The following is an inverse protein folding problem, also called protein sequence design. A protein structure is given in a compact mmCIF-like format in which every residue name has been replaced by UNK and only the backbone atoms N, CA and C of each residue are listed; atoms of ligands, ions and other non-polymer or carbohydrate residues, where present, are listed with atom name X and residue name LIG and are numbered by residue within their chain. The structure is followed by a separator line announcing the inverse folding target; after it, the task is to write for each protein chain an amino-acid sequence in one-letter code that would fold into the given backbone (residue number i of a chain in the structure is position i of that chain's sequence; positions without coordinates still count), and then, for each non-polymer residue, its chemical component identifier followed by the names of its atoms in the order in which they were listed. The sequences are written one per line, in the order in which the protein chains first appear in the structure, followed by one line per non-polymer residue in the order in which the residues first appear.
data_IF_028281567412
#
_entry.id   IF_028281567412
#
_cell.length_a   1.000
_cell.length_b   1.000
_cell.length_c   1.000
_cell.angle_alpha   90.00
_cell.angle_beta   90.00
_cell.angle_gamma   90.00
#
_symmetry.space_group_name_H-M   'P 1'
#
loop_
_entity.id
_entity.type
_entity.pdbx_description
1 polymer ?
#
# COMPACT_ATOMS: atom_id res chain seq x y z
N UNK A 1 -17.37 24.68 19.32
CA UNK A 1 -15.43 24.61 19.35
C UNK A 1 -15.09 23.53 19.32
N UNK A 2 -15.91 22.59 19.92
CA UNK A 2 -15.66 21.17 19.58
C UNK A 2 -15.17 21.16 17.87
N UNK A 3 -16.23 21.23 16.85
CA UNK A 3 -16.00 21.17 15.84
C UNK A 3 -14.83 21.58 15.24
N UNK A 4 -14.56 22.75 15.39
CA UNK A 4 -12.96 23.41 14.85
C UNK A 4 -11.90 22.75 15.46
N UNK A 5 -12.09 22.42 16.46
CA UNK A 5 -11.12 21.72 16.95
C UNK A 5 -11.02 20.05 16.78
N UNK A 6 -11.77 19.49 15.98
CA UNK A 6 -11.80 18.17 15.13
C UNK A 6 -11.14 18.37 13.76
N UNK A 7 -11.47 19.34 12.96
CA UNK A 7 -11.10 19.82 11.74
C UNK A 7 -9.64 20.43 11.88
N UNK A 8 -9.29 21.00 12.58
CA UNK A 8 -7.88 21.08 12.81
C UNK A 8 -6.85 20.05 13.10
N UNK A 9 -7.57 18.87 14.12
CA UNK A 9 -6.85 17.51 14.46
C UNK A 9 -6.97 16.90 12.84
N UNK A 10 -7.75 16.69 12.07
CA UNK A 10 -8.26 16.23 11.05
C UNK A 10 -6.80 16.74 9.64
N UNK A 11 -6.56 18.15 9.57
CA UNK A 11 -6.21 18.78 9.06
C UNK A 11 -4.51 18.05 9.55
N UNK A 12 -3.95 18.16 10.78
CA UNK A 12 -2.85 17.60 11.28
C UNK A 12 -2.36 16.10 10.86
N UNK A 13 -3.48 15.32 10.81
CA UNK A 13 -3.36 13.97 10.65
C UNK A 13 -3.16 13.26 9.13
N UNK A 14 -3.93 14.63 8.82
CA UNK A 14 -3.71 14.08 7.29
C UNK A 14 -2.37 14.88 6.89
N UNK A 15 -1.60 15.71 7.15
CA UNK A 15 -0.31 16.23 6.79
C UNK A 15 0.46 15.02 7.21
N UNK A 16 0.41 14.29 8.29
CA UNK A 16 1.24 13.73 8.52
C UNK A 16 1.10 11.89 8.13
N UNK A 17 -0.05 11.66 7.70
CA UNK A 17 -0.36 10.72 6.60
C UNK A 17 0.16 11.15 5.32
N UNK A 18 0.19 12.39 4.50
CA UNK A 18 0.66 12.94 3.52
C UNK A 18 2.06 12.22 3.42
N UNK A 19 2.96 12.63 4.67
CA UNK A 19 4.33 12.69 4.66
C UNK A 19 4.63 10.79 5.03
N UNK A 20 4.03 10.27 5.39
CA UNK A 20 3.88 8.70 5.49
C UNK A 20 3.66 8.37 4.10
N UNK A 21 2.77 8.27 3.55
CA UNK A 21 2.56 7.82 2.15
C UNK A 21 3.13 8.56 1.11
N UNK A 22 4.20 9.53 1.10
CA UNK A 22 5.08 10.10 0.37
C UNK A 22 6.81 9.35 0.46
N UNK A 23 6.74 8.62 1.89
CA UNK A 23 7.84 7.84 2.19
C UNK A 23 7.91 6.38 1.75
N UNK A 24 6.12 5.99 1.27
CA UNK A 24 5.97 4.55 0.89
C UNK A 24 6.13 4.33 -0.92
N UNK A 25 5.66 6.03 -1.51
CA UNK A 25 5.49 5.86 -2.83
C UNK A 25 7.27 6.13 -3.13
N UNK A 26 8.39 6.55 -2.42
CA UNK A 26 9.61 7.17 -2.48
C UNK A 26 9.93 5.05 -2.50
N UNK A 27 9.64 4.96 -1.68
CA UNK A 27 10.48 3.41 -1.40
C UNK A 27 9.91 2.66 -2.46
N UNK A 28 9.12 2.70 -3.03
CA UNK A 28 8.17 1.68 -4.12
C UNK A 28 8.96 2.34 -5.42
N UNK A 29 9.40 3.49 -5.74
CA UNK A 29 9.94 3.66 -7.25
C UNK A 29 11.12 3.11 -6.92
N UNK A 30 12.00 3.04 -6.07
CA UNK A 30 13.59 2.01 -6.02
C UNK A 30 13.30 1.20 -6.50
N UNK A 31 12.53 -0.23 -6.13
CA UNK A 31 12.25 -0.72 -6.81
C UNK A 31 11.96 -0.85 -8.31
N UNK A 32 10.95 -0.15 -8.49
CA UNK A 32 10.30 0.78 -9.82
C UNK A 32 11.97 0.19 -10.84
N UNK A 33 12.61 1.52 -10.41
CA UNK A 33 13.95 1.96 -10.65
C UNK A 33 14.76 0.88 -11.15
N UNK A 34 14.95 -0.27 -9.95
CA UNK A 34 15.53 -1.50 -9.88
C UNK A 34 14.95 -2.19 -11.34
N UNK A 35 13.35 -2.58 -11.09
CA UNK A 35 12.80 -3.62 -12.58
C UNK A 35 13.02 -3.12 -13.44
N UNK A 36 13.33 -1.57 -13.76
CA UNK A 36 13.84 -1.05 -14.97
C UNK A 36 15.30 -1.51 -15.36
N UNK A 37 16.27 -1.42 -14.98
CA UNK A 37 17.07 -1.29 -14.73
C UNK A 37 17.76 -2.61 -15.02
N UNK A 38 17.31 -3.18 -14.22
CA UNK A 38 18.07 -4.94 -13.76
C UNK A 38 17.03 -6.15 -14.12
N UNK A 39 15.34 -5.57 -14.51
CA UNK A 39 14.86 -7.01 -14.70
C UNK A 39 14.28 -7.60 -13.57
N UNK A 40 14.82 -7.22 -12.69
CA UNK A 40 14.60 -8.25 -11.23
C UNK A 40 14.49 -7.24 -10.05
N UNK A 41 13.62 -7.46 -8.64
CA UNK A 41 14.07 -7.42 -7.39
C UNK A 41 14.77 -7.89 -6.70
N UNK A 42 15.90 -6.96 -6.03
CA UNK A 42 16.15 -7.28 -4.45
C UNK A 42 15.84 -7.47 -3.23
N UNK A 43 14.94 -7.17 -3.20
CA UNK A 43 13.83 -7.45 -2.32
C UNK A 43 13.28 -8.64 -2.02
N UNK A 44 13.35 -9.17 -0.61
CA UNK A 44 12.91 -10.71 -0.39
C UNK A 44 11.81 -11.09 -0.35
N UNK A 45 11.25 -11.98 -0.45
CA UNK A 45 9.98 -12.11 -0.20
C UNK A 45 9.58 -12.03 1.12
N UNK A 46 9.87 -12.22 2.34
CA UNK A 46 10.16 -11.97 3.73
C UNK A 46 10.03 -10.40 3.76
N UNK A 47 10.89 -9.64 3.23
CA UNK A 47 10.43 -7.95 3.51
C UNK A 47 9.58 -7.25 2.28
N UNK A 48 9.47 -7.98 1.45
CA UNK A 48 8.03 -7.16 0.58
C UNK A 48 7.07 -7.51 1.45
N UNK A 49 6.68 -8.80 1.92
CA UNK A 49 5.27 -9.46 2.99
C UNK A 49 5.13 -7.91 4.17
N UNK A 50 6.50 -7.72 4.80
CA UNK A 50 6.57 -6.87 6.28
C UNK A 50 6.04 -5.06 5.37
N UNK A 51 6.69 -4.92 4.52
CA UNK A 51 6.23 -3.89 3.22
C UNK A 51 4.76 -3.41 2.91
N UNK A 52 4.12 -4.91 2.83
CA UNK A 52 2.81 -4.71 2.06
C UNK A 52 2.21 -4.85 3.89
N UNK A 53 2.73 -5.22 4.66
CA UNK A 53 1.90 -5.02 6.38
C UNK A 53 2.00 -3.29 6.58
N UNK A 54 3.14 -2.83 6.26
CA UNK A 54 3.32 -1.57 6.76
C UNK A 54 2.30 -0.56 6.26
N UNK A 55 1.79 -0.94 4.97
CA UNK A 55 1.14 -0.06 3.72
C UNK A 55 -0.68 -0.35 4.53
N UNK A 56 -0.78 -1.06 4.28
CA UNK A 56 -2.03 -1.75 4.74
C UNK A 56 -2.13 -0.85 6.52
N UNK A 57 -1.23 -1.18 7.16
CA UNK A 57 -1.61 -0.83 8.48
C UNK A 57 -1.78 1.09 8.36
N UNK A 58 -1.03 1.68 7.80
CA UNK A 58 -1.33 2.82 7.61
C UNK A 58 -2.77 2.91 6.53
N UNK A 59 -3.38 2.36 6.07
CA UNK A 59 -4.38 2.59 5.29
C UNK A 59 -5.40 2.08 6.15
N UNK A 60 -5.57 1.28 6.89
CA UNK A 60 -6.91 0.88 8.59
C UNK A 60 -6.58 2.19 9.54
N UNK A 61 -5.39 2.35 9.29
CA UNK A 61 -4.93 3.72 10.57
C UNK A 61 -6.08 4.83 9.49
N UNK A 62 -5.65 5.04 8.76
CA UNK A 62 -6.21 6.24 8.12
C UNK A 62 -7.84 6.51 8.03
N UNK A 63 -8.31 4.95 7.73
CA UNK A 63 -10.10 5.02 8.11
C UNK A 63 -10.22 5.03 9.37
N UNK A 64 -9.49 4.68 10.52
CA UNK A 64 -9.63 4.67 11.51
C UNK A 64 -9.55 5.76 12.51
N UNK A 65 -8.50 6.78 11.85
CA UNK A 65 -8.68 8.34 12.30
C UNK A 65 -9.33 8.74 11.60
N UNK A 66 -9.63 8.98 10.15
CA UNK A 66 -9.94 10.20 9.29
C UNK A 66 -11.95 9.57 8.97
N UNK A 67 -12.03 8.43 9.15
CA UNK A 67 -13.33 7.76 8.19
C UNK A 67 -14.44 8.51 9.24
N UNK A 68 -14.45 8.29 10.70
CA UNK A 68 -15.14 8.27 11.94
C UNK A 68 -15.77 9.74 12.36
N UNK A 69 -14.94 10.18 11.46
CA UNK A 69 -15.47 12.15 11.38
C UNK A 69 -16.15 12.90 10.40
N UNK A 70 -16.43 11.84 9.52
CA UNK A 70 -17.78 12.00 8.78
C UNK A 70 -18.88 11.74 8.70
N UNK A 71 -19.30 11.10 9.94
CA UNK A 71 -20.10 10.88 10.14
C UNK A 71 -21.23 11.46 10.18
N UNK A 72 -22.34 11.87 9.49
CA UNK A 72 -23.49 13.22 9.66
C UNK A 72 -24.09 13.09 11.01
N UNK A 73 -24.32 12.03 11.88
CA UNK A 73 -25.33 11.82 12.89
C UNK A 73 -24.09 12.96 14.02
N UNK A 74 -22.95 13.28 13.97
CA UNK A 74 -22.17 14.61 15.13
C UNK A 74 -22.95 15.76 14.49
N UNK A 75 -23.48 16.06 13.45
CA UNK A 75 -23.79 17.27 13.14
C UNK A 75 -25.56 17.53 12.41
N UNK A 76 -26.15 16.75 12.56
CA UNK A 76 -27.13 16.19 11.85
C UNK A 76 -28.34 17.38 12.66
N UNK A 77 -28.18 17.19 13.93
CA UNK A 77 -29.78 18.24 14.78
C UNK A 77 -29.41 19.68 14.71
N UNK A 78 -28.28 19.72 14.25
CA UNK A 78 -27.92 21.43 14.13
C UNK A 78 -27.46 22.01 12.76
N UNK A 79 -28.54 22.71 11.71
CA UNK A 79 -28.24 23.19 10.62
C UNK A 79 -26.86 24.27 10.76
N UNK A 80 -26.64 25.11 11.75
CA UNK A 80 -25.82 26.07 11.59
C UNK A 80 -24.27 25.66 11.72
N UNK A 81 -24.32 23.95 12.66
CA UNK A 81 -23.14 23.72 13.53
C UNK A 81 -22.60 22.46 11.72
N UNK A 82 -23.56 22.17 10.87
CA UNK A 82 -23.41 21.40 9.49
C UNK A 82 -22.68 21.99 8.93
N UNK A 83 -23.66 23.43 8.59
CA UNK A 83 -23.18 24.89 7.56
C UNK A 83 -21.28 25.40 7.97
N UNK A 84 -21.31 25.28 9.38
CA UNK A 84 -20.06 25.54 9.75
C UNK A 84 -18.83 25.08 9.79
N UNK A 85 -19.25 23.60 9.42
CA UNK A 85 -18.08 22.17 9.61
C UNK A 85 -18.28 21.83 7.56
N UNK A 86 -19.42 21.49 7.50
CA UNK A 86 -18.83 22.09 5.42
C UNK A 86 -17.66 23.21 5.23
N UNK A 87 -18.19 24.05 5.74
CA UNK A 87 -16.97 25.91 5.13
C UNK A 87 -15.80 25.01 5.95
N UNK A 88 -15.49 24.50 7.02
CA UNK A 88 -13.60 24.20 7.61
C UNK A 88 -13.60 23.11 6.79
N UNK A 89 -14.35 21.92 6.46
CA UNK A 89 -13.92 21.01 5.66
C UNK A 89 -13.32 21.78 4.29
N UNK A 90 -13.89 22.16 3.42
CA UNK A 90 -13.72 23.24 2.09
C UNK A 90 -12.74 23.86 2.55
N UNK A 91 -12.07 24.93 3.41
CA UNK A 91 -10.96 25.64 3.44
C UNK A 91 -9.75 24.87 4.48
N UNK A 92 -10.43 23.69 4.43
CA UNK A 92 -8.75 22.62 4.88
C UNK A 92 -8.83 21.82 3.80
N UNK A 93 -9.68 21.98 2.73
CA UNK A 93 -9.50 20.66 1.50
C UNK A 93 -9.23 19.16 2.10
N UNK A 94 -10.32 19.20 3.32
CA UNK A 94 -10.02 18.07 3.99
C UNK A 94 -10.47 16.39 3.05
N UNK A 95 -11.59 16.60 2.18
CA UNK A 95 -11.77 15.79 1.49
C UNK A 95 -10.98 15.77 0.39
N UNK A 96 -10.74 16.70 -0.50
CA UNK A 96 -9.75 16.78 -1.81
C UNK A 96 -8.46 15.88 -1.43
N UNK A 97 -7.57 16.01 -0.04
CA UNK A 97 -6.72 15.83 0.60
C UNK A 97 -6.48 14.22 0.61
N UNK A 98 -7.96 13.68 1.24
CA UNK A 98 -8.05 12.29 1.48
C UNK A 98 -8.22 11.66 0.25
N UNK A 99 -9.02 12.27 -0.46
CA UNK A 99 -9.11 11.40 -1.63
C UNK A 99 -7.81 10.88 -2.67
N UNK A 100 -6.86 12.03 -2.44
CA UNK A 100 -5.34 12.20 -3.55
C UNK A 100 -4.83 11.39 -2.34
N UNK A 101 -4.57 11.44 -0.99
CA UNK A 101 -3.63 10.29 -0.04
C UNK A 101 -4.28 8.58 -0.42
N UNK A 102 -5.61 8.65 -0.40
CA UNK A 102 -6.54 7.06 -0.72
C UNK A 102 -5.88 6.52 -1.84
N UNK A 103 -6.22 7.55 -2.98
CA UNK A 103 -5.18 7.43 -4.73
C UNK A 103 -3.51 7.18 -4.71
N UNK A 104 -3.17 7.43 -3.83
CA UNK A 104 -1.56 7.30 -3.87
C UNK A 104 -1.67 6.59 -2.87
N UNK A 105 -1.77 5.57 -2.21
CA UNK A 105 -1.58 4.41 -1.42
C UNK A 105 -2.22 3.16 -2.40
N UNK A 106 -3.40 3.20 -3.12
CA UNK A 106 -3.34 2.00 -4.08
C UNK A 106 -2.34 2.13 -5.40
N UNK A 107 -1.75 3.30 -5.90
CA UNK A 107 -0.62 3.28 -6.46
C UNK A 107 0.50 1.90 -5.79
N UNK A 108 0.50 2.52 -4.76
CA UNK A 108 1.86 1.74 -3.85
C UNK A 108 1.02 -0.03 -3.61
N UNK A 109 -0.16 -0.09 -3.86
CA UNK A 109 -0.35 -1.56 -3.20
C UNK A 109 -0.43 -2.30 -4.08
N UNK A 110 -1.31 -1.40 -5.97
CA UNK A 110 -0.46 -2.39 -7.27
C UNK A 110 0.73 -2.44 -7.39
N UNK A 111 1.85 -1.33 -7.25
CA UNK A 111 3.23 -1.88 -7.51
C UNK A 111 3.21 -2.93 -6.70
N UNK A 112 2.81 -3.16 -5.36
CA UNK A 112 3.03 -4.23 -4.31
C UNK A 112 2.57 -5.77 -4.75
N UNK A 113 1.16 -5.34 -5.77
CA UNK A 113 0.84 -6.46 -5.83
C UNK A 113 1.84 -7.08 -7.15
N UNK A 114 2.19 -6.63 -8.07
CA UNK A 114 3.20 -6.86 -9.01
C UNK A 114 4.52 -7.30 -8.77
N UNK A 115 5.29 -6.86 -7.46
CA UNK A 115 6.66 -7.48 -6.75
C UNK A 115 6.24 -8.44 -6.54
N UNK A 116 4.96 -9.03 -5.90
CA UNK A 116 4.54 -9.98 -5.86
C UNK A 116 4.56 -11.15 -6.78
N UNK A 117 4.22 -10.72 -7.82
CA UNK A 117 4.15 -11.91 -8.52
C UNK A 117 5.48 -12.36 -9.51
N UNK A 118 5.97 -10.58 -9.83
CA UNK A 118 7.85 -10.70 -10.25
C UNK A 118 8.21 -12.08 -9.13
N UNK A 119 7.98 -11.97 -7.59
CA UNK A 119 8.92 -12.81 -7.13
C UNK A 119 8.37 -13.88 -7.17
N UNK A 120 7.21 -14.26 -6.97
CA UNK A 120 6.14 -15.70 -7.69
C UNK A 120 6.84 -16.68 -9.21
N UNK A 121 6.88 -15.64 -9.81
CA UNK A 121 7.79 -16.06 -11.10
C UNK A 121 9.00 -16.97 -10.88
N UNK A 122 9.97 -15.72 -10.00
CA UNK A 122 11.17 -16.34 -9.67
C UNK A 122 11.29 -17.55 -9.06
N UNK A 123 10.04 -18.09 -8.13
CA UNK A 123 10.34 -19.47 -7.19
C UNK A 123 10.00 -20.37 -8.35
N UNK A 124 8.60 -19.92 -9.06
CA UNK A 124 8.19 -21.52 -9.87
C UNK A 124 9.36 -22.09 -10.67
N UNK A 125 9.82 -20.69 -11.16
CA UNK A 125 11.50 -21.29 -12.00
C UNK A 125 12.52 -22.20 -11.51
N UNK A 126 12.26 -22.65 -10.42
CA UNK A 126 13.55 -23.53 -9.13
C UNK A 126 12.47 -24.47 -9.27
N UNK A 127 11.60 -24.99 -8.76
CA UNK A 127 11.35 -25.82 -8.61
C UNK A 127 11.10 -26.89 -10.29
N UNK A 128 10.74 -26.21 -11.11
CA UNK A 128 10.70 -26.67 -12.67
C UNK A 128 12.20 -27.21 -13.04
N UNK A 129 13.25 -26.36 -12.29
CA UNK A 129 14.49 -27.04 -12.40
C UNK A 129 15.13 -28.18 -11.89
N UNK A 130 14.57 -28.47 -10.81
CA UNK A 130 14.49 -29.80 -9.44
C UNK A 130 14.10 -30.70 -10.54
N UNK A 131 12.79 -30.62 -11.40
CA UNK A 131 12.15 -31.71 -11.89
C UNK A 131 13.01 -31.87 -12.89
N UNK A 132 13.70 -31.26 -14.00
CA UNK A 132 14.41 -31.44 -14.82
C UNK A 132 15.68 -32.25 -14.65
N UNK A 133 16.07 -31.82 -13.46
CA UNK A 133 17.65 -32.32 -13.09
C UNK A 133 17.02 -34.24 -12.50
N UNK A 134 15.88 -33.98 -11.99
CA UNK A 134 15.11 -35.49 -11.02
C UNK A 134 15.27 -36.67 -13.00
N UNK A 135 14.98 -36.06 -13.64
CA UNK A 135 14.48 -36.70 -14.40
C UNK A 135 15.52 -36.90 -15.65
N UNK A 136 16.67 -35.84 -15.54
CA UNK A 136 17.56 -36.05 -16.42
C UNK A 136 18.51 -37.86 -15.82
N UNK A 137 18.60 -37.11 -14.46
CA UNK A 137 19.41 -38.15 -13.43
C UNK A 137 18.88 -39.64 -13.53
N UNK A 138 17.24 -40.00 -13.53
CA UNK A 138 16.38 -41.23 -13.35
C UNK A 138 17.13 -42.06 -15.31
N UNK A 139 16.99 -40.85 -16.05
CA UNK A 139 17.36 -41.51 -17.88
C UNK A 139 19.08 -42.02 -17.39
N UNK A 140 19.93 -41.27 -16.90
CA UNK A 140 21.73 -41.78 -17.11
C UNK A 140 21.21 -42.63 -16.18
N UNK A 141 21.04 -43.42 -14.91
CA UNK A 141 20.41 -44.27 -14.23
C UNK A 141 20.58 -45.03 -14.86
N UNK A 142 18.95 -45.15 -15.56
CA UNK A 142 18.52 -46.30 -16.41
C UNK A 142 19.65 -46.78 -17.96
N UNK A 143 20.34 -45.44 -18.51
CA UNK A 143 21.20 -46.19 -18.97
C UNK A 143 22.75 -47.04 -18.82
N UNK A 144 22.75 -46.85 -17.42
CA UNK A 144 23.63 -47.11 -17.01
C UNK A 144 23.70 -48.27 -16.28
N UNK A 145 22.57 -48.57 -15.61
CA UNK A 145 22.24 -49.95 -15.28
C UNK A 145 21.52 -50.96 -16.60
N UNK A 146 21.14 -50.02 -17.10
CA UNK A 146 20.60 -51.30 -18.64
C UNK A 146 22.22 -51.27 -19.59
#
# INVERSE_FOLDING_TARGET
MKIVMLNIAQSVALDYYEVLTDELITSSKEYIIELEQRGKLSISKKNLLKYIGKVLNVKNSIVDNLYILDDPNLVWDNEELNLLNRHLKTNFDINPRFRDLDYRLDIVEDNLKLFTDVLNVRESSRLEWIVIILIFLEIMIALLIH
#
